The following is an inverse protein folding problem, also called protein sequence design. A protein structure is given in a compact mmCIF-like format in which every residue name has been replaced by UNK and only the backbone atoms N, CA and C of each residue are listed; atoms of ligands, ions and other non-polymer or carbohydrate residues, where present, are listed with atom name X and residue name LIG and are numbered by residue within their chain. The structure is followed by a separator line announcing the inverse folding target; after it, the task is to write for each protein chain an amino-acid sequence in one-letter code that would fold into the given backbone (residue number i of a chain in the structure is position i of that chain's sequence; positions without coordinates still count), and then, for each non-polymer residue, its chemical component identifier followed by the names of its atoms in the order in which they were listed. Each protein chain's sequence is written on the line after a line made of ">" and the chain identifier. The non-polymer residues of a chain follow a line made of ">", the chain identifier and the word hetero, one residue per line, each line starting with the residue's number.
data_IF_058157706778
#
_entry.id   IF_058157706778
#
_cell.length_a   1.000
_cell.length_b   1.000
_cell.length_c   1.000
_cell.angle_alpha   90.00
_cell.angle_beta   90.00
_cell.angle_gamma   90.00
#
_symmetry.space_group_name_H-M   'P 1'
#
loop_
_entity.id
_entity.type
_entity.pdbx_description
1 polymer ?
#
# COMPACT_ATOMS: atom_id res chain seq x y z
N UNK A 1 -7.74 -40.70 -4.77
CA UNK A 1 -8.59 -39.54 -4.30
C UNK A 1 -7.14 -38.17 -3.97
N UNK A 2 -7.03 -37.39 -4.85
CA UNK A 2 -5.98 -36.33 -4.84
C UNK A 2 -6.11 -35.77 -3.89
N UNK A 3 -5.59 -35.56 -2.50
CA UNK A 3 -5.92 -34.56 -1.28
C UNK A 3 -6.25 -32.80 -2.17
N UNK A 4 -7.20 -32.73 -1.69
CA UNK A 4 -7.38 -30.75 -2.20
C UNK A 4 -6.48 -30.17 -1.00
N UNK A 5 -5.19 -30.10 -0.86
CA UNK A 5 -4.56 -29.26 -0.29
C UNK A 5 -5.55 -27.59 0.15
N UNK A 6 -6.00 -27.59 1.38
CA UNK A 6 -6.34 -26.42 1.43
C UNK A 6 -5.68 -25.30 1.44
N UNK A 7 -6.17 -24.23 0.47
CA UNK A 7 -5.55 -23.75 -0.46
C UNK A 7 -5.82 -22.11 1.14
N UNK A 8 -4.32 -21.96 1.49
CA UNK A 8 -4.33 -21.10 2.50
C UNK A 8 -5.10 -19.71 2.69
N UNK A 9 -6.41 -19.65 3.61
CA UNK A 9 -7.18 -18.53 3.46
C UNK A 9 -6.37 -17.47 4.06
N UNK A 10 -6.57 -16.35 3.15
CA UNK A 10 -5.85 -15.28 3.73
C UNK A 10 -6.76 -14.25 4.27
N UNK A 11 -5.84 -13.03 4.87
CA UNK A 11 -6.35 -12.09 5.97
C UNK A 11 -5.81 -10.49 5.21
N UNK A 12 -6.37 -9.67 4.57
CA UNK A 12 -5.73 -8.16 3.79
C UNK A 12 -5.99 -7.26 5.24
N UNK A 13 -5.23 -6.48 5.11
CA UNK A 13 -5.50 -5.10 5.45
C UNK A 13 -5.11 -4.42 4.58
N UNK A 14 -5.96 -3.39 3.77
CA UNK A 14 -5.70 -2.03 3.07
C UNK A 14 -5.79 -0.71 4.12
N UNK A 15 -4.84 0.04 4.16
CA UNK A 15 -4.86 1.68 5.23
C UNK A 15 -4.96 2.46 4.11
N UNK A 16 -5.54 3.31 4.12
CA UNK A 16 -6.29 4.41 2.92
C UNK A 16 -6.94 3.77 2.06
N UNK A 17 -7.90 2.88 2.30
CA UNK A 17 -8.72 1.59 1.58
C UNK A 17 -9.87 2.80 0.88
N UNK A 18 -10.35 3.91 1.41
CA UNK A 18 -11.73 4.59 1.32
C UNK A 18 -10.97 5.65 0.21
N UNK A 19 -9.98 5.55 0.44
CA UNK A 19 -8.97 6.36 -0.62
C UNK A 19 -8.95 6.48 -2.37
N UNK A 20 -8.54 7.24 -3.31
CA UNK A 20 -9.29 7.00 -4.77
C UNK A 20 -8.36 5.47 -4.67
N UNK A 21 -6.93 5.37 -4.89
CA UNK A 21 -6.10 4.05 -4.49
C UNK A 21 -6.65 2.97 -4.02
N UNK A 22 -6.68 3.35 -3.12
CA UNK A 22 -7.25 2.34 -2.23
C UNK A 22 -8.54 1.11 -2.45
N UNK A 23 -9.31 2.11 -2.95
CA UNK A 23 -10.87 1.32 -3.31
C UNK A 23 -10.56 0.41 -4.43
N UNK A 24 -9.94 1.26 -5.43
CA UNK A 24 -9.88 0.27 -6.96
C UNK A 24 -8.84 -0.99 -6.20
N UNK A 25 -7.74 -0.99 -5.29
CA UNK A 25 -7.25 -2.39 -4.64
C UNK A 25 -8.23 -2.82 -3.71
N UNK A 26 -9.05 -2.49 -3.50
CA UNK A 26 -9.97 -3.39 -2.48
C UNK A 26 -11.24 -4.01 -3.63
N UNK A 27 -11.83 -3.71 -4.59
CA UNK A 27 -12.12 -4.03 -5.23
C UNK A 27 -11.85 -4.85 -6.08
N UNK A 28 -10.48 -5.02 -6.47
CA UNK A 28 -9.75 -5.78 -7.25
C UNK A 28 -8.89 -7.14 -6.27
N UNK A 29 -8.68 -6.79 -5.18
CA UNK A 29 -8.47 -8.08 -4.43
C UNK A 29 -9.81 -9.06 -4.11
N UNK A 30 -11.28 -8.31 -4.50
CA UNK A 30 -12.06 -9.50 -4.08
C UNK A 30 -12.52 -9.99 -5.23
N UNK A 31 -12.11 -9.61 -6.31
CA UNK A 31 -12.36 -10.24 -8.02
C UNK A 31 -10.76 -11.24 -8.07
N UNK A 32 -9.68 -10.76 -7.97
CA UNK A 32 -8.97 -11.57 -8.16
C UNK A 32 -7.98 -12.33 -6.99
N UNK A 33 -7.79 -12.39 -5.65
CA UNK A 33 -7.26 -13.16 -4.84
C UNK A 33 -8.32 -14.07 -4.03
N UNK A 34 -8.16 -15.40 -5.36
CA UNK A 34 -9.46 -16.66 -4.60
C UNK A 34 -9.13 -17.01 -3.05
N UNK A 35 -7.58 -16.81 -2.29
CA UNK A 35 -7.47 -17.23 -1.07
C UNK A 35 -7.91 -16.21 -0.09
N UNK A 36 -8.26 -14.94 -0.58
CA UNK A 36 -9.28 -13.97 0.18
C UNK A 36 -10.58 -14.29 0.80
N UNK A 37 -10.52 -14.43 2.57
CA UNK A 37 -11.22 -14.62 3.23
C UNK A 37 -11.58 -13.38 3.95
N UNK A 38 -10.79 -12.61 4.60
CA UNK A 38 -11.49 -11.64 5.40
C UNK A 38 -10.59 -9.67 4.47
N UNK A 39 -11.09 -9.16 4.49
CA UNK A 39 -10.48 -8.03 3.69
C UNK A 39 -11.12 -6.86 4.92
N UNK A 40 -9.72 -6.35 5.60
CA UNK A 40 -10.08 -5.42 6.37
C UNK A 40 -9.72 -3.91 5.66
N UNK A 41 -10.57 -2.50 5.61
CA UNK A 41 -10.50 -1.76 5.18
C UNK A 41 -10.10 -0.40 6.01
N UNK A 42 -8.89 -0.24 6.61
CA UNK A 42 -8.84 1.21 7.40
C UNK A 42 -8.66 2.36 7.18
N UNK A 43 -9.56 3.31 7.37
CA UNK A 43 -9.53 4.36 6.88
C UNK A 43 -9.61 5.56 7.76
N UNK A 44 -9.30 7.10 8.16
CA UNK A 44 -9.86 8.09 8.20
C UNK A 44 -10.82 8.45 8.61
N UNK A 45 -11.45 8.52 6.97
CA UNK A 45 -12.98 8.61 6.60
C UNK A 45 -13.58 7.71 5.97
N UNK A 46 -14.60 6.79 6.67
CA UNK A 46 -15.02 5.50 5.96
C UNK A 46 -16.29 6.12 4.97
N UNK A 47 -16.04 5.37 3.55
CA UNK A 47 -17.04 5.36 2.46
C UNK A 47 -18.34 4.66 2.55
N UNK A 48 -19.48 5.32 2.30
CA UNK A 48 -20.79 4.03 2.32
C UNK A 48 -20.85 3.38 1.25
N UNK A 49 -19.99 2.97 0.50
CA UNK A 49 -19.25 2.48 -0.73
C UNK A 49 -19.33 0.74 -0.19
N UNK A 50 -18.70 0.87 0.95
CA UNK A 50 -18.27 -0.44 1.88
C UNK A 50 -19.02 -1.09 2.39
N UNK A 51 -20.59 -0.31 2.47
CA UNK A 51 -21.68 -1.48 2.36
C UNK A 51 -22.19 -2.23 1.67
N UNK A 52 -22.01 -1.85 0.04
CA UNK A 52 -22.17 -2.65 -0.62
C UNK A 52 -21.45 -3.77 -0.93
N UNK A 53 -20.25 -4.19 0.23
CA UNK A 53 -19.29 -5.47 -0.14
C UNK A 53 -19.76 -6.45 0.96
N UNK A 54 -20.76 -6.18 1.80
CA UNK A 54 -21.01 -6.92 2.93
C UNK A 54 -21.72 -8.29 2.40
N UNK A 55 -22.21 -8.14 1.42
CA UNK A 55 -22.70 -9.44 1.16
C UNK A 55 -21.82 -10.08 -0.21
N UNK A 56 -20.92 -10.21 0.05
CA UNK A 56 -20.27 -10.83 -0.76
C UNK A 56 -19.57 -12.31 0.11
N UNK A 57 -18.80 -13.67 -0.53
CA UNK A 57 -18.47 -14.44 -0.05
C UNK A 57 -17.08 -14.37 0.70
N UNK A 58 -16.52 -12.27 1.11
CA UNK A 58 -15.32 -12.62 1.60
C UNK A 58 -15.92 -11.61 2.57
N UNK A 59 -15.21 -11.51 3.58
CA UNK A 59 -15.70 -11.04 4.66
C UNK A 59 -14.91 -9.82 4.96
N UNK A 60 -16.07 -8.62 4.61
CA UNK A 60 -15.32 -6.62 4.49
C UNK A 60 -15.53 -6.56 5.74
N UNK A 61 -14.67 -5.66 6.26
CA UNK A 61 -14.49 -5.51 7.65
C UNK A 61 -14.48 -3.57 7.24
N UNK A 62 -14.98 -2.66 7.57
CA UNK A 62 -14.38 -1.47 7.84
C UNK A 62 -14.16 -0.97 9.03
N UNK A 63 -13.16 -0.09 9.46
CA UNK A 63 -12.43 0.22 10.33
C UNK A 63 -12.17 1.29 10.39
N UNK A 64 -12.80 2.27 11.37
CA UNK A 64 -12.32 4.16 10.74
C UNK A 64 -11.16 3.89 11.84
N UNK A 65 -10.07 4.56 11.28
CA UNK A 65 -8.82 5.16 12.20
C UNK A 65 -7.95 5.71 11.80
N UNK A 66 -6.99 6.80 12.79
CA UNK A 66 -5.55 7.49 11.88
C UNK A 66 -4.56 6.56 12.20
N UNK A 67 -3.99 6.92 11.18
CA UNK A 67 -2.45 6.16 10.95
C UNK A 67 -1.31 6.53 11.35
N UNK A 68 -1.78 7.48 12.27
CA UNK A 68 -0.63 8.54 12.94
C UNK A 68 -0.85 8.20 14.78
N UNK A 69 -1.80 6.99 14.82
CA UNK A 69 -2.19 6.34 16.00
C UNK A 69 -1.68 5.22 16.20
N UNK A 70 -0.73 4.57 16.55
CA UNK A 70 0.02 3.50 16.54
C UNK A 70 -0.92 1.94 17.03
N UNK A 71 -1.43 2.50 18.44
CA UNK A 71 -2.41 1.52 18.66
C UNK A 71 -3.60 1.15 17.60
N UNK A 72 -4.06 2.25 17.55
CA UNK A 72 -5.22 1.96 16.23
C UNK A 72 -4.52 1.03 15.30
N UNK A 73 -3.96 0.92 14.41
CA UNK A 73 -2.99 0.72 13.59
C UNK A 73 -2.90 -0.90 13.88
N UNK A 74 -1.88 -1.12 15.10
CA UNK A 74 -2.04 -2.30 15.48
C UNK A 74 -3.18 -2.93 15.98
N UNK A 75 -4.37 -2.72 16.14
CA UNK A 75 -5.48 -3.63 16.26
C UNK A 75 -6.38 -3.77 15.18
N UNK A 76 -5.84 -3.23 14.34
CA UNK A 76 -6.39 -3.38 12.55
C UNK A 76 -5.94 -4.46 11.86
N UNK A 77 -4.18 -4.79 12.44
CA UNK A 77 -3.72 -5.31 11.48
C UNK A 77 -3.30 -6.89 12.33
N UNK A 78 -3.71 -7.16 13.58
CA UNK A 78 -4.07 -7.98 13.90
C UNK A 78 -4.36 -9.26 13.72
N UNK A 79 -3.58 -10.16 13.53
CA UNK A 79 -3.64 -11.59 12.62
C UNK A 79 -3.99 -11.56 11.10
N UNK A 80 -3.77 -9.78 10.65
CA UNK A 80 -3.86 -10.00 8.89
C UNK A 80 -2.21 -10.44 8.49
N UNK A 81 -2.11 -11.04 7.01
CA UNK A 81 -1.61 -11.63 6.46
C UNK A 81 -0.48 -10.62 5.96
N UNK A 82 -1.42 -9.75 4.88
CA UNK A 82 -0.69 -9.16 4.09
C UNK A 82 -1.31 -7.39 4.36
N UNK A 83 -0.44 -6.54 4.19
CA UNK A 83 -0.73 -5.37 4.35
C UNK A 83 -0.65 -4.32 3.43
N UNK A 84 -1.57 -3.90 2.62
CA UNK A 84 -1.00 -2.61 1.93
C UNK A 84 -1.79 -1.47 1.89
N UNK A 85 -0.64 -0.24 2.32
CA UNK A 85 -0.69 0.53 2.81
C UNK A 85 -0.72 1.73 2.00
N UNK A 86 -2.12 2.37 1.91
CA UNK A 86 -2.32 3.58 0.89
C UNK A 86 -2.61 4.67 1.33
N UNK A 87 -2.83 4.68 2.65
CA UNK A 87 -2.56 5.69 3.55
C UNK A 87 -1.59 6.75 3.34
N UNK A 88 -1.63 8.09 3.34
CA UNK A 88 -0.98 9.00 2.74
C UNK A 88 -1.48 10.31 2.47
N UNK A 89 -1.06 11.50 3.10
CA UNK A 89 -1.54 12.78 2.66
C UNK A 89 -0.43 12.94 1.69
N UNK A 90 -1.35 13.27 0.38
CA UNK A 90 -0.95 13.90 -1.00
C UNK A 90 -1.25 14.97 -0.85
N UNK A 91 -0.18 15.67 -1.20
CA UNK A 91 -0.22 17.63 -0.98
C UNK A 91 0.86 18.60 -1.68
N UNK A 92 0.39 18.95 -2.94
CA UNK A 92 1.27 19.35 -4.24
C UNK A 92 1.16 21.10 -4.36
N UNK A 93 -0.26 21.21 -3.42
CA UNK A 93 -0.51 22.71 -3.48
C UNK A 93 0.13 23.70 -2.56
N UNK A 94 0.66 22.96 -1.48
CA UNK A 94 0.89 23.51 -0.07
C UNK A 94 0.12 23.77 0.84
N UNK A 95 -1.31 23.12 0.90
CA UNK A 95 -2.91 23.20 1.61
C UNK A 95 -2.13 22.60 3.16
N UNK A 96 -1.45 21.53 2.88
CA UNK A 96 -1.63 21.11 4.53
C UNK A 96 0.29 21.40 4.69
N UNK A 97 0.33 21.35 6.04
CA UNK A 97 1.79 21.93 6.87
C UNK A 97 2.61 20.85 6.47
N UNK A 98 4.09 21.24 7.13
CA UNK A 98 5.23 20.06 6.43
C UNK A 98 4.95 19.10 7.83
N UNK A 99 4.57 19.08 8.72
CA UNK A 99 4.76 18.51 10.01
C UNK A 99 3.56 17.73 9.52
N UNK A 100 2.17 18.14 9.12
CA UNK A 100 1.53 17.55 9.14
C UNK A 100 1.45 16.57 8.07
N UNK A 101 2.06 16.64 6.95
CA UNK A 101 2.04 15.65 5.95
C UNK A 101 3.36 15.13 7.04
N UNK A 102 4.58 15.29 7.27
CA UNK A 102 5.56 14.15 7.75
C UNK A 102 4.39 13.51 8.68
N UNK A 103 3.95 13.74 10.02
CA UNK A 103 3.09 13.09 10.59
C UNK A 103 2.04 11.67 10.09
N UNK A 104 1.57 12.29 8.84
CA UNK A 104 0.69 10.90 8.24
C UNK A 104 1.58 9.76 7.45
N UNK A 105 2.60 10.74 6.88
CA UNK A 105 3.31 10.08 5.48
C UNK A 105 4.71 9.37 6.24
N UNK A 106 5.00 10.04 7.19
CA UNK A 106 6.61 9.23 7.79
C UNK A 106 5.99 8.42 8.88
N UNK A 107 5.46 9.04 10.13
CA UNK A 107 5.54 8.79 11.02
C UNK A 107 4.29 7.68 11.31
N UNK A 108 2.98 7.83 10.62
CA UNK A 108 2.31 7.04 10.19
C UNK A 108 3.12 5.22 9.38
N UNK A 109 3.74 6.04 8.45
CA UNK A 109 4.25 4.65 7.70
C UNK A 109 5.14 3.99 9.16
N UNK A 110 5.93 4.32 9.69
CA UNK A 110 6.20 3.58 11.33
C UNK A 110 5.85 3.22 11.76
N UNK A 111 4.76 3.58 11.76
CA UNK A 111 3.58 2.89 13.06
C UNK A 111 3.06 1.82 11.87
N UNK A 112 3.01 1.32 10.94
CA UNK A 112 2.70 0.29 10.20
C UNK A 112 3.73 -0.98 9.77
N UNK A 113 5.02 0.02 9.99
CA UNK A 113 5.97 -1.00 9.74
C UNK A 113 5.97 -1.81 11.64
N UNK A 114 6.14 -0.85 12.55
CA UNK A 114 6.02 -0.99 14.08
C UNK A 114 4.97 -2.51 13.95
N UNK A 115 3.71 -1.97 13.70
CA UNK A 115 2.66 -3.11 13.69
C UNK A 115 2.87 -4.49 13.17
N UNK A 116 3.18 -3.98 11.64
CA UNK A 116 3.82 -5.48 10.99
C UNK A 116 4.53 -6.65 11.87
N UNK A 117 5.55 -5.85 12.60
CA UNK A 117 6.91 -6.50 13.07
C UNK A 117 6.55 -7.17 14.71
N UNK A 118 5.30 -6.31 15.08
CA UNK A 118 4.61 -6.62 16.58
C UNK A 118 3.21 -7.83 16.32
N UNK A 119 2.92 -7.84 15.22
CA UNK A 119 1.26 -8.59 14.87
C UNK A 119 2.06 -9.83 14.07
N UNK A 120 3.19 -10.06 13.60
CA UNK A 120 4.09 -10.99 12.64
C UNK A 120 3.44 -11.12 11.12
N UNK A 121 2.81 -9.98 11.24
CA UNK A 121 2.49 -9.61 9.50
C UNK A 121 3.72 -9.59 8.90
N UNK A 122 3.77 -10.88 7.39
CA UNK A 122 4.84 -11.05 7.29
C UNK A 122 4.81 -10.12 5.15
N UNK A 123 4.19 -9.61 4.96
CA UNK A 123 4.05 -9.17 3.77
C UNK A 123 3.81 -7.34 3.75
N UNK A 124 4.01 -6.42 3.37
CA UNK A 124 3.81 -4.82 3.87
C UNK A 124 3.89 -4.65 1.83
N UNK A 125 3.03 -3.89 1.20
CA UNK A 125 2.85 -3.25 0.20
C UNK A 125 2.66 -2.07 0.66
N UNK A 126 4.01 -1.18 0.04
CA UNK A 126 4.20 0.22 0.11
C UNK A 126 3.53 1.01 -1.27
N UNK A 127 2.65 1.86 -1.26
CA UNK A 127 1.96 2.85 -2.03
C UNK A 127 3.21 4.17 -2.45
N UNK A 128 4.48 4.05 -3.11
CA UNK A 128 5.30 4.95 -3.07
C UNK A 128 4.80 6.27 -3.74
N UNK A 129 5.26 7.27 -4.42
CA UNK A 129 5.50 8.19 -5.91
C UNK A 129 6.14 8.77 -6.33
N UNK A 130 5.65 9.25 -8.07
CA UNK A 130 7.09 8.96 -8.74
C UNK A 130 7.74 10.50 -8.10
N UNK A 131 6.97 11.17 -7.61
CA UNK A 131 7.73 12.26 -6.65
C UNK A 131 9.14 12.18 -6.26
N UNK A 132 9.13 10.65 -5.52
CA UNK A 132 10.71 10.17 -5.05
C UNK A 132 11.67 10.06 -6.03
N UNK A 133 11.45 10.10 -7.61
CA UNK A 133 12.65 9.94 -8.37
C UNK A 133 13.15 10.65 -9.31
N UNK A 134 12.21 12.40 -8.38
CA UNK A 134 12.87 13.47 -9.24
C UNK A 134 12.68 14.62 -8.81
N UNK A 135 12.80 16.03 -9.02
CA UNK A 135 13.33 16.37 -10.42
C UNK A 135 14.92 15.60 -9.40
N UNK A 136 15.65 15.53 -10.88
CA UNK A 136 16.90 14.84 -10.38
C UNK A 136 18.33 15.86 -10.52
N UNK A 137 19.29 15.93 -9.84
CA UNK A 137 20.29 16.94 -9.36
C UNK A 137 20.90 17.80 -10.37
N UNK A 138 20.87 17.16 -11.77
CA UNK A 138 21.56 17.42 -13.32
C UNK A 138 20.53 17.83 -14.18
N UNK A 139 19.34 18.00 -13.72
CA UNK A 139 18.11 18.54 -14.21
C UNK A 139 17.79 17.87 -15.28
N UNK A 140 18.29 16.27 -15.79
CA UNK A 140 18.24 15.19 -16.31
C UNK A 140 17.06 14.46 -16.59
N UNK A 141 16.46 14.74 -18.14
CA UNK A 141 14.88 13.65 -18.67
C UNK A 141 14.91 12.23 -18.01
N UNK A 142 14.22 11.73 -17.71
CA UNK A 142 14.32 10.35 -16.78
C UNK A 142 13.61 9.24 -18.19
N UNK A 143 14.41 8.89 -18.52
CA UNK A 143 14.05 8.29 -20.21
C UNK A 143 14.07 6.44 -19.79
N UNK A 144 12.58 5.61 -19.59
CA UNK A 144 12.07 4.31 -19.61
C UNK A 144 13.16 3.88 -18.19
N UNK A 145 13.13 4.26 -17.43
CA UNK A 145 13.81 3.55 -16.19
C UNK A 145 12.52 2.82 -16.00
N UNK A 146 13.11 1.84 -15.06
CA UNK A 146 12.29 0.85 -13.86
C UNK A 146 12.38 0.99 -12.20
N UNK A 147 11.94 0.10 -11.75
CA UNK A 147 12.70 0.01 -10.03
C UNK A 147 13.56 -0.05 -9.90
N UNK A 148 14.47 -0.97 -10.61
CA UNK A 148 16.12 -0.89 -10.38
C UNK A 148 16.87 0.04 -10.53
N UNK A 149 16.34 1.26 -11.30
CA UNK A 149 17.02 2.35 -12.10
C UNK A 149 17.43 3.33 -10.83
N UNK A 150 19.28 3.21 -10.43
CA UNK A 150 19.58 4.27 -9.63
C UNK A 150 18.95 5.82 -10.16
N UNK A 151 18.29 6.33 -9.13
CA UNK A 151 17.99 7.61 -9.39
C UNK A 151 18.56 8.45 -7.92
N UNK A 152 19.49 10.20 -8.38
CA UNK A 152 19.67 10.93 -7.13
C UNK A 152 18.40 12.18 -6.99
N UNK A 153 17.77 12.22 -6.24
CA UNK A 153 16.64 13.33 -6.39
C UNK A 153 17.46 14.07 -5.40
N UNK A 154 16.60 15.22 -5.83
CA UNK A 154 16.17 16.40 -4.90
C UNK A 154 15.12 17.17 -4.50
N UNK A 155 14.45 17.13 -3.12
CA UNK A 155 13.17 16.89 -2.51
C UNK A 155 13.11 18.21 -2.16
N UNK A 156 12.50 19.47 -2.46
CA UNK A 156 12.27 20.92 -2.06
C UNK A 156 10.68 20.65 -1.11
N UNK A 157 10.04 20.19 -2.21
CA UNK A 157 8.48 20.10 -1.46
C UNK A 157 8.42 19.12 -0.39
N UNK A 158 7.94 19.26 0.65
CA UNK A 158 7.24 18.54 1.85
C UNK A 158 6.78 17.28 1.42
N UNK A 159 5.92 17.17 0.30
CA UNK A 159 5.02 15.63 0.20
C UNK A 159 6.39 14.94 -0.37
N UNK A 160 7.15 15.00 -1.48
CA UNK A 160 7.95 13.83 -1.94
C UNK A 160 9.07 14.01 -1.04
N UNK A 161 9.91 14.72 0.24
CA UNK A 161 10.40 14.39 0.95
C UNK A 161 10.03 13.40 2.02
N UNK A 162 8.23 13.71 2.28
CA UNK A 162 8.25 12.32 3.58
C UNK A 162 8.32 11.31 2.44
N UNK A 163 7.51 11.07 1.17
CA UNK A 163 7.54 9.86 0.16
C UNK A 163 9.03 8.88 0.28
N UNK A 164 9.81 9.80 -0.13
CA UNK A 164 11.35 9.60 0.10
C UNK A 164 11.79 8.87 1.60
N UNK A 165 11.60 9.71 2.49
CA UNK A 165 11.90 9.08 4.08
C UNK A 165 11.07 7.74 3.90
N UNK A 166 9.98 7.94 3.90
CA UNK A 166 9.14 6.73 3.96
C UNK A 166 9.73 5.35 2.78
N UNK A 167 10.00 5.85 2.40
CA UNK A 167 10.44 4.52 1.42
C UNK A 167 11.83 4.31 1.87
N UNK A 168 12.53 4.85 2.43
CA UNK A 168 13.85 4.52 3.19
C UNK A 168 13.27 3.40 4.20
N UNK A 169 12.72 3.83 5.25
CA UNK A 169 12.09 3.13 6.43
C UNK A 169 11.30 1.96 6.02
N UNK A 170 10.70 1.65 4.69
CA UNK A 170 9.80 0.71 4.48
C UNK A 170 11.22 -0.55 4.06
N UNK A 171 12.47 0.19 3.02
CA UNK A 171 13.43 -0.50 2.61
C UNK A 171 14.04 -1.05 3.51
N UNK A 172 14.47 -0.25 4.77
CA UNK A 172 15.12 -0.75 5.78
C UNK A 172 14.86 -1.77 7.08
N UNK A 173 13.11 -1.68 6.67
CA UNK A 173 12.55 -2.89 7.41
C UNK A 173 12.26 -4.08 6.24
N UNK A 174 13.05 -3.60 5.19
CA UNK A 174 13.14 -4.87 4.66
C UNK A 174 13.72 -6.35 5.33
N UNK A 175 13.29 -7.89 5.40
CA UNK A 175 14.45 -9.04 5.82
C UNK A 175 14.09 -8.90 7.07
N UNK A 176 13.67 -7.72 7.98
CA UNK A 176 13.16 -7.71 10.00
C UNK A 176 12.38 -8.96 9.80
N UNK A 177 12.38 -10.34 10.08
CA UNK A 177 11.16 -10.95 10.29
C UNK A 177 10.60 -10.84 8.42
N UNK A 178 10.91 -11.54 7.67
CA UNK A 178 9.86 -11.84 6.52
C UNK A 178 9.48 -11.01 5.58
N UNK A 179 9.46 -9.91 5.63
CA UNK A 179 8.39 -8.79 4.45
C UNK A 179 8.94 -8.33 2.95
N UNK A 180 8.10 -8.54 2.55
CA UNK A 180 8.21 -8.37 0.87
C UNK A 180 7.75 -7.39 0.38
N UNK A 181 8.17 -6.57 -0.22
CA UNK A 181 8.37 -4.65 -0.93
C UNK A 181 7.81 -4.90 -2.18
N UNK A 182 6.90 -4.27 -2.37
CA UNK A 182 6.46 -3.60 -3.90
C UNK A 182 6.30 -2.00 -3.76
N UNK A 183 7.05 -1.05 -4.64
CA UNK A 183 6.29 0.39 -4.74
C UNK A 183 5.74 0.21 -5.71
N UNK A 184 4.72 1.64 -5.93
CA UNK A 184 3.95 1.61 -6.83
C UNK A 184 4.47 3.48 -7.23
N UNK A 185 4.45 3.35 -7.87
CA UNK A 185 4.68 5.04 -8.85
C UNK A 185 3.55 5.67 -8.73
N UNK A 186 2.52 6.88 -8.88
CA UNK A 186 1.13 7.81 -9.45
C UNK A 186 1.74 8.79 -9.73
N UNK A 187 1.05 9.17 -10.64
CA UNK A 187 0.53 10.78 -11.57
C UNK A 187 -0.10 10.09 -12.80
N UNK A 188 -1.14 11.71 -12.68
CA UNK A 188 -1.28 12.71 -13.71
C UNK A 188 -2.08 13.91 -13.32
N UNK A 189 -1.72 14.91 -13.50
CA UNK A 189 -2.19 16.55 -13.15
C UNK A 189 -3.75 16.40 -14.70
N UNK A 190 -3.79 15.08 -15.62
CA UNK A 190 -5.12 15.87 -16.34
C UNK A 190 -5.64 14.04 -17.09
N UNK A 191 -6.89 13.88 -16.93
CA UNK A 191 -7.46 13.37 -16.58
C UNK A 191 -7.56 12.61 -18.88
N UNK A 192 -7.28 11.61 -19.16
CA UNK A 192 -7.66 11.31 -20.35
C UNK A 192 -7.77 9.58 -20.50
N UNK A 193 -9.29 8.82 -21.03
CA UNK A 193 -9.45 7.53 -20.63
C UNK A 193 -8.39 6.64 -21.49
N UNK A 194 -6.94 6.89 -22.08
CA UNK A 194 -6.03 6.39 -22.11
C UNK A 194 -5.49 5.75 -20.62
N UNK A 195 -5.71 6.69 -19.62
CA UNK A 195 -4.66 6.37 -18.53
C UNK A 195 -5.66 5.57 -17.53
N UNK A 196 -6.49 5.20 -17.44
CA UNK A 196 -6.92 4.21 -17.22
C UNK A 196 -7.28 2.67 -16.85
N UNK A 197 -6.23 2.13 -18.11
CA UNK A 197 -5.87 1.30 -18.82
C UNK A 197 -4.67 1.08 -17.76
N UNK A 198 -3.78 2.04 -17.99
CA UNK A 198 -2.37 1.94 -17.27
C UNK A 198 -2.34 1.70 -15.72
N UNK A 199 -3.12 2.66 -15.12
CA UNK A 199 -2.83 2.52 -13.80
C UNK A 199 -3.91 1.30 -13.41
N UNK A 200 -5.04 0.73 -14.00
CA UNK A 200 -5.32 -0.82 -13.74
C UNK A 200 -4.19 -1.76 -13.65
N UNK A 201 -3.57 -1.51 -15.25
CA UNK A 201 -2.12 -2.35 -15.33
C UNK A 201 -1.23 -2.41 -14.33
N UNK A 202 -0.85 -1.44 -13.54
CA UNK A 202 0.21 -1.11 -12.40
C UNK A 202 -0.62 -1.79 -11.05
N UNK A 203 -1.52 -1.53 -11.27
CA UNK A 203 -2.40 -2.46 -9.48
C UNK A 203 -2.60 -3.89 -9.96
N UNK A 204 -2.73 -4.00 -11.59
CA UNK A 204 -3.15 -6.15 -12.10
C UNK A 204 -1.65 -6.18 -11.73
N UNK A 205 -0.69 -5.97 -11.94
CA UNK A 205 0.63 -6.58 -12.00
C UNK A 205 1.38 -6.72 -11.08
N UNK A 206 0.59 -5.66 -9.84
CA UNK A 206 1.36 -5.34 -7.94
C UNK A 206 0.38 -6.41 -8.03
N UNK A 207 -0.75 -6.79 -7.92
CA UNK A 207 -1.80 -8.25 -7.23
C UNK A 207 -1.31 -9.07 -8.04
N UNK A 208 -1.25 -9.58 -9.01
CA UNK A 208 -0.62 -10.90 -9.94
C UNK A 208 1.03 -10.99 -9.38
N UNK A 209 2.07 -10.11 -8.98
CA UNK A 209 3.07 -10.13 -8.04
C UNK A 209 2.74 -10.58 -6.92
N UNK A 210 1.84 -9.57 -6.03
CA UNK A 210 1.55 -10.26 -4.69
C UNK A 210 1.35 -11.57 -4.59
N UNK A 211 -0.09 -11.79 -5.28
CA UNK A 211 -0.44 -13.42 -5.36
C UNK A 211 0.84 -14.39 -5.51
N UNK A 212 1.31 -14.24 -6.29
CA UNK A 212 2.91 -14.44 -6.85
C UNK A 212 3.41 -14.76 -5.26
N UNK A 213 4.30 -13.82 -4.93
CA UNK A 213 4.91 -14.06 -3.74
C UNK A 213 4.24 -14.60 -2.84
N UNK A 214 2.58 -14.56 -2.37
CA UNK A 214 2.15 -15.37 -1.45
C UNK A 214 2.10 -16.43 -1.69
N UNK A 215 2.48 -17.49 -3.22
CA UNK A 215 2.00 -18.91 -3.11
C UNK A 215 3.44 -19.51 -3.45
N UNK A 216 4.47 -18.74 -3.19
CA UNK A 216 5.97 -19.22 -3.25
C UNK A 216 6.82 -19.34 -2.19
N UNK A 217 5.79 -18.63 -1.05
CA UNK A 217 6.28 -18.75 0.46
C UNK A 217 5.94 -20.13 0.79
N UNK A 218 6.63 -20.97 1.02
CA UNK A 218 6.42 -21.43 1.83
C UNK A 218 5.66 -21.23 3.05
N UNK A 219 4.19 -21.85 3.07
CA UNK A 219 3.59 -21.27 4.69
C UNK A 219 4.24 -22.50 5.61
N UNK A 220 5.13 -22.45 5.74
CA UNK A 220 5.44 -23.45 7.07
C UNK A 220 5.03 -22.65 8.16
N UNK A 221 3.85 -23.47 8.92
CA UNK A 221 3.63 -22.98 10.57
C UNK A 221 4.06 -23.37 11.92
#
# INVERSE_FOLDING_TARGET
>A
MADSAQVPALVYLVTGGCGFLGEHIVRMLLEWEPRLRELRVFDLHLSSWLEELKTGPVQVTAIQGDVTQAHEVAAAMAGSHVVIHTAGLVDVFGKASPETIHKVNVQGTQNVIDACVQTGTRLLVYTSSMEVVGPNVKGHPFYRGNEDTPYEAIHRHPYPCSKALAEQLVLEANGRKAMWLGCIYWWPESWSSGQHSWVARCISAMISHLIKATRTSTWSF
#
